data_IF_607160616752
#
_entry.id   IF_607160616752
#
_cell.length_a   1.000
_cell.length_b   1.000
_cell.length_c   1.000
_cell.angle_alpha   90.00
_cell.angle_beta   90.00
_cell.angle_gamma   90.00
#
_symmetry.space_group_name_H-M   'P 1'
#
loop_
_entity.id
_entity.type
_entity.pdbx_description
1 polymer ?
#
# COMPACT_ATOMS: atom_id res chain seq x y z
N UNK A 1 31.14 -4.70 -1.59
CA UNK A 1 31.05 -4.62 -0.16
C UNK A 1 29.69 -4.88 0.05
N UNK A 2 29.65 -5.63 1.72
CA UNK A 2 28.01 -5.87 1.65
C UNK A 2 27.47 -4.84 2.29
N UNK A 3 25.99 -4.83 2.38
CA UNK A 3 25.58 -3.63 3.03
C UNK A 3 25.15 -4.15 4.10
N UNK A 4 25.57 -3.42 5.36
CA UNK A 4 24.87 -3.92 6.24
C UNK A 4 23.60 -3.75 6.69
N UNK A 5 22.77 -5.13 7.36
CA UNK A 5 21.53 -5.25 7.97
C UNK A 5 21.04 -3.73 8.04
N UNK A 6 19.78 -3.81 7.94
CA UNK A 6 18.87 -2.66 8.57
C UNK A 6 19.39 -1.99 10.18
N UNK A 7 18.58 -3.26 10.80
CA UNK A 7 19.22 -3.79 12.17
C UNK A 7 20.36 -2.97 12.74
N UNK A 8 21.37 -2.97 12.05
CA UNK A 8 22.54 -2.50 12.48
C UNK A 8 22.71 -0.99 11.82
N UNK A 9 22.31 -0.67 10.99
CA UNK A 9 22.64 0.51 10.45
C UNK A 9 21.67 1.44 11.67
N UNK A 10 20.62 0.73 12.01
CA UNK A 10 19.91 1.59 13.09
C UNK A 10 19.99 1.80 14.79
N UNK A 11 21.03 0.49 14.64
CA UNK A 11 21.87 0.59 16.10
C UNK A 11 22.89 1.72 16.44
N UNK A 12 23.36 1.97 15.48
CA UNK A 12 24.50 2.85 15.16
C UNK A 12 23.91 4.16 15.27
N UNK A 13 22.14 4.57 15.49
CA UNK A 13 22.17 5.58 14.97
C UNK A 13 21.89 6.39 16.41
N UNK A 14 21.54 7.80 16.81
CA UNK A 14 21.13 8.55 18.40
C UNK A 14 19.88 7.69 18.27
N UNK A 15 19.94 7.85 19.87
CA UNK A 15 18.63 6.93 20.25
C UNK A 15 17.15 7.31 19.51
N UNK A 16 16.80 8.67 19.11
CA UNK A 16 16.06 9.24 19.05
C UNK A 16 15.87 9.45 17.67
N UNK A 17 16.67 9.56 16.37
CA UNK A 17 16.65 9.18 15.31
C UNK A 17 16.61 7.51 14.99
N UNK A 18 17.06 6.75 16.18
CA UNK A 18 16.60 5.22 15.33
C UNK A 18 15.15 5.16 15.80
N UNK A 19 14.80 5.54 16.69
CA UNK A 19 13.30 5.44 17.14
C UNK A 19 12.61 5.86 15.96
N UNK A 20 12.99 6.97 15.31
CA UNK A 20 11.89 7.50 14.62
C UNK A 20 12.12 6.67 12.54
N UNK A 21 13.00 5.98 12.33
CA UNK A 21 13.50 5.01 11.44
C UNK A 21 12.64 3.72 11.66
N UNK A 22 12.67 3.48 13.02
CA UNK A 22 12.18 2.44 13.73
C UNK A 22 10.27 2.25 13.64
N UNK A 23 9.60 3.49 13.84
CA UNK A 23 8.54 4.08 13.41
C UNK A 23 8.44 4.02 12.20
N UNK A 24 9.02 4.15 11.35
CA UNK A 24 8.83 4.49 9.81
C UNK A 24 8.62 3.21 9.22
N UNK A 25 9.77 2.25 9.99
CA UNK A 25 9.86 0.82 9.04
C UNK A 25 8.29 0.14 9.41
N UNK A 26 8.15 0.29 10.66
CA UNK A 26 6.88 -0.38 11.31
C UNK A 26 5.63 -0.25 10.36
N UNK A 27 5.71 1.37 10.18
CA UNK A 27 4.64 2.16 9.35
C UNK A 27 4.73 1.65 8.05
N UNK A 28 5.68 1.49 7.35
CA UNK A 28 5.94 0.82 6.08
C UNK A 28 5.64 -1.06 5.89
N UNK A 29 5.93 -1.59 7.00
CA UNK A 29 5.04 -2.98 7.10
C UNK A 29 3.72 -3.10 7.51
N UNK A 30 3.19 -2.20 8.10
CA UNK A 30 1.66 -2.15 7.91
C UNK A 30 0.88 -1.62 6.52
N UNK A 31 1.42 -1.11 6.21
CA UNK A 31 1.00 -0.66 4.69
C UNK A 31 1.12 -1.68 4.06
N UNK A 32 2.17 -2.63 4.32
CA UNK A 32 2.47 -3.53 2.65
C UNK A 32 0.91 -4.68 3.68
N UNK A 33 0.85 -4.74 4.70
CA UNK A 33 -0.38 -5.74 4.70
C UNK A 33 -1.92 -5.33 4.65
N UNK A 34 -1.76 -3.88 4.45
CA UNK A 34 -2.83 -2.95 4.65
C UNK A 34 -4.61 -3.41 3.49
N UNK A 35 -3.93 -4.48 2.63
CA UNK A 35 -4.55 -4.26 1.44
C UNK A 35 -5.00 -5.41 1.79
N UNK A 36 -4.57 -6.95 2.43
CA UNK A 36 -4.89 -7.87 2.48
C UNK A 36 -6.03 -7.51 4.12
N UNK A 37 -5.92 -6.46 4.66
CA UNK A 37 -6.49 -6.05 6.20
C UNK A 37 -8.26 -5.60 5.36
N UNK A 38 -8.04 -5.28 4.02
CA UNK A 38 -8.85 -4.19 3.77
C UNK A 38 -9.95 -5.55 2.85
N UNK A 39 -9.29 -6.66 2.30
CA UNK A 39 -9.83 -7.40 1.86
C UNK A 39 -10.95 -8.47 2.88
N UNK A 40 -9.84 -8.95 4.11
CA UNK A 40 -10.43 -9.71 5.23
C UNK A 40 -11.58 -9.07 5.88
N UNK A 41 -11.21 -7.59 5.54
CA UNK A 41 -12.53 -6.56 6.67
C UNK A 41 -13.80 -6.34 6.10
N UNK A 42 -13.42 -7.01 4.69
CA UNK A 42 -14.88 -6.81 4.22
C UNK A 42 -15.49 -8.14 3.74
N UNK A 43 -14.73 -9.47 4.06
CA UNK A 43 -14.89 -10.73 4.37
C UNK A 43 -14.81 -11.38 2.69
N UNK A 44 -13.99 -10.95 1.84
CA UNK A 44 -13.73 -11.46 0.47
C UNK A 44 -12.57 -11.97 0.43
N UNK A 45 -12.26 -13.13 -0.09
CA UNK A 45 -10.79 -14.55 -0.19
C UNK A 45 -10.23 -13.73 -1.41
N UNK A 46 -9.33 -14.20 -1.46
CA UNK A 46 -8.15 -13.56 -3.11
C UNK A 46 -8.91 -14.49 -3.81
N UNK A 47 -9.46 -15.57 -3.73
CA UNK A 47 -10.20 -16.02 -5.06
C UNK A 47 -11.19 -15.48 -5.46
N UNK A 48 -12.32 -15.04 -4.30
CA UNK A 48 -13.16 -14.11 -4.68
C UNK A 48 -12.71 -12.94 -5.60
N UNK A 49 -11.84 -12.57 -5.10
CA UNK A 49 -11.46 -10.96 -4.86
C UNK A 49 -10.59 -11.30 -6.73
N UNK A 50 -10.04 -12.15 -6.80
CA UNK A 50 -9.57 -12.34 -8.28
C UNK A 50 -10.79 -12.43 -9.12
N UNK A 51 -12.07 -12.66 -9.15
CA UNK A 51 -13.19 -13.20 -10.09
C UNK A 51 -13.37 -11.91 -10.06
N UNK A 52 -13.79 -11.06 -8.93
CA UNK A 52 -13.73 -9.52 -9.35
C UNK A 52 -13.37 -9.13 -10.04
N UNK A 53 -12.26 -8.88 -9.96
CA UNK A 53 -11.32 -8.06 -11.10
C UNK A 53 -11.33 -8.84 -12.24
N UNK A 54 -11.15 -9.96 -12.75
CA UNK A 54 -11.02 -10.57 -13.82
C UNK A 54 -9.69 -11.06 -13.81
N UNK A 55 -8.89 -11.50 -12.84
CA UNK A 55 -7.57 -11.71 -12.80
C UNK A 55 -7.26 -13.75 -12.08
N UNK A 56 -6.04 -14.05 -11.91
CA UNK A 56 -5.95 -15.19 -11.37
C UNK A 56 -5.41 -14.59 -10.05
N UNK A 57 -5.99 -15.88 -9.16
CA UNK A 57 -5.78 -15.63 -7.80
C UNK A 57 -4.17 -15.11 -7.07
N UNK A 58 -3.21 -15.74 -7.88
CA UNK A 58 -1.83 -15.68 -7.79
C UNK A 58 -1.90 -14.24 -7.95
N UNK A 59 -2.29 -13.60 -9.14
CA UNK A 59 -1.98 -12.28 -9.70
C UNK A 59 -2.60 -11.09 -8.33
N UNK A 60 -3.49 -11.45 -7.60
CA UNK A 60 -4.14 -10.51 -6.38
C UNK A 60 -3.21 -10.94 -5.28
N UNK A 61 -2.24 -11.88 -4.71
CA UNK A 61 -1.28 -12.48 -4.35
C UNK A 61 0.21 -11.79 -4.42
N UNK A 62 0.21 -11.65 -5.49
CA UNK A 62 0.91 -10.64 -6.19
C UNK A 62 1.27 -8.84 -5.76
N UNK A 63 -0.16 -8.57 -6.29
CA UNK A 63 -0.85 -7.03 -5.57
C UNK A 63 -0.52 -7.04 -4.11
N UNK A 64 -1.44 -7.71 -3.24
CA UNK A 64 -1.21 -7.60 -2.39
C UNK A 64 0.54 -7.59 -1.56
N UNK A 65 1.46 -8.70 -2.43
CA UNK A 65 2.52 -8.43 -1.19
C UNK A 65 3.60 -7.48 -2.36
N UNK A 66 2.86 -6.69 -3.76
CA UNK A 66 4.25 -5.33 -3.50
C UNK A 66 4.63 -4.26 -2.61
N UNK A 67 6.00 -3.86 -2.72
CA UNK A 67 6.06 -3.10 -1.98
C UNK A 67 5.71 -1.49 -2.91
N UNK A 68 5.24 -2.04 -4.46
CA UNK A 68 5.45 -0.97 -5.25
C UNK A 68 4.31 -1.29 -6.01
N UNK A 69 3.05 -0.61 -6.52
CA UNK A 69 2.26 -0.41 -7.26
C UNK A 69 1.58 0.51 -8.01
N UNK A 70 1.11 0.55 -9.50
CA UNK A 70 0.23 1.20 -9.82
C UNK A 70 -0.96 2.17 -8.92
N UNK A 71 -0.96 3.33 -9.39
CA UNK A 71 -2.26 3.83 -8.98
C UNK A 71 -3.39 3.09 -9.50
N UNK A 72 -3.65 2.72 -10.98
CA UNK A 72 -4.65 2.00 -11.59
C UNK A 72 -5.04 0.55 -11.00
N UNK A 73 -4.01 -0.12 -10.97
CA UNK A 73 -4.02 -1.25 -9.78
C UNK A 73 -4.50 -0.75 -9.18
N UNK A 74 -4.15 -0.09 -7.50
CA UNK A 74 -4.66 0.15 -6.59
C UNK A 74 -6.50 0.19 -6.87
N UNK A 75 -6.61 1.37 -7.84
CA UNK A 75 -8.36 1.62 -7.65
C UNK A 75 -9.34 0.20 -7.86
N UNK A 76 -8.51 -0.40 -9.06
CA UNK A 76 -9.11 -1.51 -9.33
C UNK A 76 -9.56 -2.73 -8.67
N UNK A 77 -8.25 -2.61 -7.18
CA UNK A 77 -8.10 -3.24 -6.05
C UNK A 77 -9.57 -2.92 -5.38
N UNK A 78 -9.52 -1.42 -4.78
CA UNK A 78 -10.09 -1.08 -4.34
C UNK A 78 -12.05 -1.01 -4.60
N UNK A 79 -11.98 -0.73 -5.79
CA UNK A 79 -13.33 -0.88 -6.48
C UNK A 79 -13.79 -2.28 -6.58
N UNK A 80 -13.03 -2.84 -6.77
CA UNK A 80 -13.43 -4.50 -6.54
C UNK A 80 -14.02 -4.62 -5.25
N UNK A 81 -13.50 -4.57 -4.63
CA UNK A 81 -13.98 -4.76 -2.65
C UNK A 81 -15.22 -3.69 -2.15
N UNK A 82 -15.45 -2.87 -3.36
CA UNK A 82 -17.04 -1.91 -3.54
C UNK A 82 -16.48 -0.82 -2.77
N UNK A 83 -15.09 -0.30 -3.00
CA UNK A 83 -14.54 0.96 -2.47
C UNK A 83 -14.21 1.80 -3.42
N UNK A 84 -14.34 3.00 -3.25
CA UNK A 84 -14.06 4.09 -4.18
C UNK A 84 -12.08 4.37 -3.71
N UNK A 85 -11.27 4.28 -4.36
CA UNK A 85 -10.12 5.25 -4.70
C UNK A 85 -9.71 6.86 -4.52
N UNK A 86 -9.90 8.11 -3.14
CA UNK A 86 -9.20 8.83 -3.26
C UNK A 86 -7.43 9.12 -3.12
N UNK A 87 -7.44 10.29 -4.06
CA UNK A 87 -5.92 10.53 -3.93
C UNK A 87 -5.78 11.77 -3.91
N UNK A 88 -5.63 12.32 -2.16
CA UNK A 88 -5.17 13.89 -2.12
C UNK A 88 -3.66 13.99 -1.71
N UNK A 89 -3.11 14.98 -2.31
CA UNK A 89 -2.02 15.89 -1.77
C UNK A 89 -2.29 16.92 -0.86
N UNK A 90 -1.76 17.21 0.53
CA UNK A 90 -1.88 18.31 1.28
C UNK A 90 -0.34 18.90 1.20
N UNK A 91 -0.50 20.33 0.66
CA UNK A 91 0.76 21.52 1.10
C UNK A 91 0.09 22.31 2.33
N UNK A 92 0.91 23.02 2.83
CA UNK A 92 0.60 24.00 3.74
C UNK A 92 -0.59 24.78 3.13
N UNK A 93 -0.69 25.37 1.82
CA UNK A 93 -1.53 26.51 1.88
C UNK A 93 -2.97 25.65 0.55
N UNK A 94 -2.82 24.26 0.93
CA UNK A 94 -3.70 23.95 -0.03
C UNK A 94 -3.76 22.66 0.28
N UNK A 95 -5.37 22.10 -0.34
CA UNK A 95 -5.55 20.22 -0.50
C UNK A 95 -5.86 20.35 -2.04
N UNK A 96 -5.29 19.34 -2.78
CA UNK A 96 -5.46 18.63 -4.27
C UNK A 96 -5.50 17.85 -4.79
N UNK A 97 -6.82 17.03 -5.08
CA UNK A 97 -7.48 15.95 -5.23
C UNK A 97 -6.58 15.53 -6.69
N UNK A 98 -6.12 14.12 -7.16
CA UNK A 98 -5.50 13.84 -8.34
C UNK A 98 -6.35 12.56 -8.33
N UNK A 99 -6.80 12.09 -8.11
CA UNK A 99 -7.96 10.74 -8.66
C UNK A 99 -8.74 11.61 -9.73
N UNK A 100 -9.44 12.49 -9.78
CA UNK A 100 -9.70 12.62 -10.99
C UNK A 100 -9.17 13.05 -13.18
N UNK A 101 -7.46 13.00 -12.40
CA UNK A 101 -6.33 13.49 -13.54
C UNK A 101 -5.93 11.69 -13.34
N UNK A 102 -6.05 10.97 -12.31
CA UNK A 102 -5.36 9.39 -13.11
C UNK A 102 -6.37 8.32 -13.86
N UNK A 103 -5.26 8.10 -14.69
CA UNK A 103 -6.31 6.78 -15.54
C UNK A 103 -7.03 5.71 -14.94
N UNK A 104 -8.43 5.64 -15.66
CA UNK A 104 -9.34 4.87 -15.18
C UNK A 104 -10.04 5.45 -14.57
N UNK A 105 -10.07 7.15 -14.16
CA UNK A 105 -10.97 7.73 -13.51
C UNK A 105 -12.13 7.97 -13.79
N UNK A 106 -12.53 7.76 -14.99
CA UNK A 106 -14.09 7.95 -15.54
C UNK A 106 -15.12 6.45 -15.12
#
# INVERSE_FOLDING_TARGET
>A
MAAKPFRRLVEDLPTERRERIEAQAQALIEEYELLKALRRDRQVSQEQLAVLMGIRQASVSKIENQADMRLSTLRKYVEALGGQLEVRVRFPDQEVRLDPFLPGAL
#
